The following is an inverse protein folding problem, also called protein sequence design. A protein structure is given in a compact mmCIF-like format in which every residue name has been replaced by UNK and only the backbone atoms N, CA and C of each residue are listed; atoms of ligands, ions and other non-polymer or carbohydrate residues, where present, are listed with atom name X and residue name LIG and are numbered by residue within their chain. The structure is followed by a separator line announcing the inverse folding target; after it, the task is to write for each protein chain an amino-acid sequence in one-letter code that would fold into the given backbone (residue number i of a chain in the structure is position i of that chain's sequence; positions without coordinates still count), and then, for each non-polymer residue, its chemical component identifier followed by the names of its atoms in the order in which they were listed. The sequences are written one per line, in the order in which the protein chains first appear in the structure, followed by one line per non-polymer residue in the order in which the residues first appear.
data_IF_163358743365
#
_entry.id   IF_163358743365
#
_cell.length_a   1.000
_cell.length_b   1.000
_cell.length_c   1.000
_cell.angle_alpha   90.00
_cell.angle_beta   90.00
_cell.angle_gamma   90.00
#
_symmetry.space_group_name_H-M   'P 1'
#
loop_
_entity.id
_entity.type
_entity.pdbx_description
1 polymer ?
#
# COMPACT_ATOMS: atom_id res chain seq x y z
N UNK A 1 -20.62 -6.52 11.52
CA UNK A 1 -20.52 -4.96 12.01
C UNK A 1 -21.35 -4.10 11.30
N UNK A 2 -22.07 -3.07 11.68
CA UNK A 2 -22.98 -2.24 11.02
C UNK A 2 -21.93 -1.26 10.31
N UNK A 3 -21.99 -0.72 9.15
CA UNK A 3 -20.81 -0.04 8.66
C UNK A 3 -21.58 1.65 8.87
N UNK A 4 -20.82 2.64 8.24
CA UNK A 4 -20.64 4.30 8.58
C UNK A 4 -21.64 4.87 6.84
N UNK A 5 -23.27 5.20 7.09
CA UNK A 5 -23.55 5.47 6.33
C UNK A 5 -22.65 6.36 4.94
N UNK A 6 -21.65 6.90 5.84
CA UNK A 6 -20.96 7.96 4.83
C UNK A 6 -19.82 6.72 4.14
N UNK A 7 -19.59 6.15 4.98
CA UNK A 7 -18.37 4.95 4.09
C UNK A 7 -19.36 4.27 2.54
N UNK A 8 -20.65 4.00 3.51
CA UNK A 8 -21.49 3.01 2.36
C UNK A 8 -21.55 4.15 0.81
N UNK A 9 -21.82 4.93 1.38
CA UNK A 9 -22.28 6.78 0.07
C UNK A 9 -20.75 6.40 -0.89
N UNK A 10 -19.60 6.61 0.07
CA UNK A 10 -18.17 6.48 -0.70
C UNK A 10 -18.30 5.74 -1.69
N UNK A 11 -18.01 4.50 -0.67
CA UNK A 11 -17.89 3.11 -1.33
C UNK A 11 -19.05 2.69 -3.08
N UNK A 12 -20.52 3.35 -2.87
CA UNK A 12 -20.89 2.89 -4.00
C UNK A 12 -20.81 3.94 -5.04
N UNK A 13 -20.44 5.03 -4.61
CA UNK A 13 -20.09 6.26 -5.21
C UNK A 13 -18.82 6.43 -6.37
N UNK A 14 -17.45 5.54 -5.80
CA UNK A 14 -16.29 5.19 -6.53
C UNK A 14 -15.46 4.19 -6.49
N UNK A 15 -16.33 3.40 -6.03
CA UNK A 15 -15.86 2.10 -5.79
C UNK A 15 -14.41 1.91 -5.19
N UNK A 16 -13.96 0.18 -5.48
CA UNK A 16 -12.70 0.27 -4.94
C UNK A 16 -11.15 1.33 -5.91
N UNK A 17 -10.39 1.86 -4.64
CA UNK A 17 -9.88 2.97 -5.43
C UNK A 17 -8.74 3.76 -4.23
N UNK A 18 -8.30 4.71 -4.81
CA UNK A 18 -6.95 5.39 -4.08
C UNK A 18 -7.54 6.39 -4.30
N UNK A 19 -6.99 7.86 -3.55
CA UNK A 19 -6.83 9.16 -3.36
C UNK A 19 -5.72 9.70 -3.75
N UNK A 20 -5.43 10.56 -4.26
CA UNK A 20 -3.92 11.39 -4.95
C UNK A 20 -3.05 10.32 -4.83
N UNK A 21 -2.94 9.30 -5.68
CA UNK A 21 -2.07 8.07 -6.08
C UNK A 21 -1.45 7.63 -4.32
N UNK A 22 -2.02 7.61 -3.01
CA UNK A 22 -1.74 8.01 -2.28
C UNK A 22 -2.38 7.05 -0.98
N UNK A 23 -3.63 7.19 -0.99
CA UNK A 23 -4.90 6.60 0.08
C UNK A 23 -5.19 5.78 -0.37
N UNK A 24 -5.32 4.67 -0.02
CA UNK A 24 -5.88 3.66 -0.85
C UNK A 24 -6.98 3.04 0.55
N UNK A 25 -8.59 3.51 0.09
CA UNK A 25 -9.45 3.28 1.01
C UNK A 25 -10.03 1.17 0.89
N UNK A 26 -10.29 0.60 1.78
CA UNK A 26 -10.62 -0.76 2.05
C UNK A 26 -12.44 -0.88 1.39
N UNK A 27 -12.27 -1.76 0.31
CA UNK A 27 -13.78 -1.93 0.30
C UNK A 27 -14.06 -3.24 -0.53
N UNK A 28 -15.08 -3.68 -0.30
CA UNK A 28 -15.60 -5.00 -0.09
C UNK A 28 -15.49 -5.83 -1.57
N UNK A 29 -15.36 -4.96 -2.75
CA UNK A 29 -14.55 -5.51 -3.93
C UNK A 29 -13.39 -5.18 -3.89
N UNK A 30 -12.70 -4.95 -3.06
CA UNK A 30 -11.23 -4.88 -3.10
C UNK A 30 -10.46 -5.96 -4.06
N UNK A 31 -9.60 -5.53 -4.94
CA UNK A 31 -9.40 -6.22 -6.02
C UNK A 31 -8.09 -7.05 -5.81
N UNK A 32 -7.69 -6.98 -4.18
CA UNK A 32 -6.97 -7.76 -3.71
C UNK A 32 -7.06 -7.67 -2.30
N UNK A 33 -6.56 -9.02 -1.53
CA UNK A 33 -6.57 -8.79 0.17
C UNK A 33 -6.46 -8.09 0.61
N UNK A 34 -5.39 -7.04 0.62
CA UNK A 34 -4.93 -6.26 0.86
C UNK A 34 -5.56 -4.99 0.78
N UNK A 35 -6.76 -4.40 0.12
CA UNK A 35 -7.40 -3.42 0.14
C UNK A 35 -9.05 -3.91 0.25
N UNK A 36 -9.17 -5.28 0.48
CA UNK A 36 -10.40 -5.79 1.21
C UNK A 36 -11.06 -5.31 2.25
N UNK A 37 -12.01 -4.32 2.63
CA UNK A 37 -12.42 -4.23 3.79
C UNK A 37 -13.11 -5.90 4.61
N UNK A 38 -13.26 -6.73 3.79
CA UNK A 38 -13.90 -7.87 4.12
C UNK A 38 -12.94 -8.69 4.51
N UNK A 39 -11.77 -8.57 3.80
CA UNK A 39 -10.81 -9.68 3.71
C UNK A 39 -9.81 -10.19 5.72
N UNK A 40 -9.21 -10.56 5.17
CA UNK A 40 -8.16 -11.00 6.05
C UNK A 40 -7.26 -10.12 6.87
N UNK A 41 -7.54 -8.79 6.20
CA UNK A 41 -6.36 -7.89 6.57
C UNK A 41 -6.61 -6.53 7.87
N UNK A 42 -7.80 -6.58 7.90
CA UNK A 42 -8.38 -5.91 8.68
C UNK A 42 -7.94 -6.80 10.83
N UNK A 43 -8.19 -7.89 10.29
CA UNK A 43 -7.96 -8.66 11.70
C UNK A 43 -6.66 -8.83 11.69
N UNK A 44 -5.95 -8.92 10.84
CA UNK A 44 -4.40 -9.37 11.39
C UNK A 44 -3.87 -7.92 11.43
N UNK A 45 -4.01 -6.83 10.86
CA UNK A 45 -3.62 -5.79 11.46
C UNK A 45 -4.27 -5.42 12.92
N UNK A 46 -5.11 -5.68 13.67
CA UNK A 46 -5.79 -5.38 14.84
C UNK A 46 -4.83 -6.54 15.19
N UNK A 47 -4.91 -7.76 15.48
CA UNK A 47 -3.74 -9.09 15.63
C UNK A 47 -2.22 -8.22 16.22
N UNK A 48 -1.65 -7.68 15.25
CA UNK A 48 -0.75 -6.73 15.23
C UNK A 48 -0.67 -5.48 16.16
N UNK A 49 -1.95 -4.77 16.30
CA UNK A 49 -1.80 -3.75 17.40
C UNK A 49 -2.13 -4.46 18.62
N UNK A 50 -3.10 -5.57 18.73
CA UNK A 50 -2.82 -6.39 20.07
C UNK A 50 -1.19 -6.64 20.52
N UNK A 51 -0.86 -7.41 19.51
CA UNK A 51 0.29 -7.98 20.52
C UNK A 51 1.69 -6.78 20.58
N UNK A 52 1.16 -5.61 20.07
CA UNK A 52 2.03 -4.19 19.72
C UNK A 52 1.93 -3.63 21.45
N UNK A 53 0.20 -3.83 21.73
CA UNK A 53 -0.06 -3.24 22.90
C UNK A 53 0.15 -4.14 24.21
N UNK A 54 0.40 -5.64 23.97
CA UNK A 54 0.38 -6.07 25.07
C UNK A 54 2.55 -5.97 25.59
N UNK A 55 2.85 -6.11 24.40
CA UNK A 55 4.67 -5.56 24.68
C UNK A 55 4.49 -4.28 25.28
N UNK A 56 4.18 -3.61 24.86
CA UNK A 56 4.25 -2.39 25.65
C UNK A 56 5.09 -1.28 25.18
N UNK A 57 5.91 -1.06 24.11
CA UNK A 57 7.21 -0.55 23.81
C UNK A 57 6.39 0.32 23.29
N UNK A 58 5.72 0.43 22.00
CA UNK A 58 4.93 1.91 21.69
C UNK A 58 3.49 1.40 22.18
N UNK A 59 3.55 2.77 22.29
CA UNK A 59 2.03 2.79 22.97
C UNK A 59 0.73 2.82 21.69
N UNK A 60 -0.40 2.29 22.32
CA UNK A 60 -2.09 2.21 21.12
C UNK A 60 -2.38 3.18 21.78
N UNK A 61 -3.01 4.10 21.17
CA UNK A 61 -4.07 5.38 22.81
C UNK A 61 -5.29 4.58 22.21
N UNK A 62 -5.90 4.34 21.34
CA UNK A 62 -7.25 3.15 21.40
C UNK A 62 -7.08 1.66 21.60
N UNK A 63 -7.96 1.04 22.35
CA UNK A 63 -8.10 -0.66 22.44
C UNK A 63 -8.02 -0.87 20.86
N UNK A 64 -6.99 -1.72 20.97
CA UNK A 64 -6.74 -1.86 19.63
C UNK A 64 -8.36 -2.97 19.46
N UNK A 65 -9.34 -3.74 20.23
CA UNK A 65 -10.81 -4.17 19.85
C UNK A 65 -11.71 -3.13 19.39
N UNK A 66 -11.62 -1.57 19.37
CA UNK A 66 -12.23 -1.01 18.54
C UNK A 66 -11.44 0.05 17.81
N UNK A 67 -10.36 -0.70 16.95
CA UNK A 67 -9.97 -0.03 16.33
C UNK A 67 -10.03 -1.05 14.51
N UNK A 68 -10.67 -0.69 13.95
CA UNK A 68 -10.92 -1.19 12.41
C UNK A 68 -10.12 -0.64 11.74
N UNK A 69 -9.34 -1.51 10.93
CA UNK A 69 -8.39 -0.94 9.35
C UNK A 69 -9.08 -0.97 8.55
N UNK A 70 -9.50 0.44 8.01
CA UNK A 70 -10.35 0.67 6.67
C UNK A 70 -9.54 1.44 5.40
N UNK A 71 -8.19 1.14 5.46
CA UNK A 71 -7.42 1.86 4.52
C UNK A 71 -5.76 2.03 4.73
N UNK A 72 -4.89 2.36 3.63
CA UNK A 72 -4.02 2.19 4.43
C UNK A 72 -3.02 3.17 3.12
N UNK A 73 -2.03 4.00 3.36
CA UNK A 73 -1.12 4.61 2.39
C UNK A 73 -0.25 3.94 1.73
N UNK A 74 0.54 4.85 1.26
CA UNK A 74 1.89 4.15 0.46
C UNK A 74 2.92 4.13 0.39
N UNK A 75 3.23 4.99 1.74
CA UNK A 75 4.21 5.33 2.65
C UNK A 75 3.73 3.88 4.65
N UNK A 76 2.46 3.19 4.46
CA UNK A 76 2.32 1.92 5.18
C UNK A 76 2.04 3.08 6.40
N UNK A 77 1.05 3.55 6.23
CA UNK A 77 0.43 4.07 7.76
C UNK A 77 -0.98 3.39 7.66
N UNK A 78 -1.76 2.87 8.35
CA UNK A 78 -3.25 2.71 8.63
C UNK A 78 -4.07 3.99 9.09
N UNK A 79 -5.05 4.17 8.08
CA UNK A 79 -6.46 4.51 8.66
C UNK A 79 -7.31 3.63 9.19
N UNK A 80 -8.01 4.09 9.98
CA UNK A 80 -8.61 3.49 11.20
C UNK A 80 -10.29 3.96 11.41
N UNK A 81 -11.42 3.34 11.49
CA UNK A 81 -12.62 3.58 12.41
C UNK A 81 -12.37 3.62 13.84
N UNK A 82 -12.52 4.41 14.70
CA UNK A 82 -12.36 4.24 16.17
C UNK A 82 -13.64 3.79 16.28
N UNK A 83 -14.18 2.26 16.45
CA UNK A 83 -15.72 1.83 16.66
C UNK A 83 -16.04 1.83 18.33
N UNK A 84 -15.84 3.23 18.87
CA UNK A 84 -16.44 3.41 19.87
C UNK A 84 -17.20 4.30 19.69
N UNK A 85 -18.87 4.62 20.32
CA UNK A 85 -19.66 3.21 20.83
C UNK A 85 -19.97 2.81 19.57
N UNK A 86 -19.79 1.16 19.85
CA UNK A 86 -20.04 -0.01 18.53
C UNK A 86 -21.51 -0.09 18.24
N UNK A 87 -22.52 0.70 19.18
CA UNK A 87 -23.37 0.92 18.26
C UNK A 87 -23.79 2.52 17.47
N UNK A 88 -22.82 3.09 17.69
CA UNK A 88 -23.27 4.34 16.61
C UNK A 88 -22.01 4.71 15.86
N UNK A 89 -21.67 3.66 14.50
CA UNK A 89 -20.99 3.66 13.12
C UNK A 89 -20.92 5.00 12.61
N UNK A 90 -22.17 6.27 12.28
CA UNK A 90 -22.09 6.99 11.81
C UNK A 90 -21.45 8.35 13.20
N UNK A 91 -21.14 8.13 13.50
CA UNK A 91 -20.09 8.31 15.14
C UNK A 91 -18.61 8.54 15.35
N UNK A 92 -18.39 7.35 14.40
CA UNK A 92 -16.70 6.50 14.37
C UNK A 92 -16.27 7.98 14.01
N UNK A 93 -15.02 7.96 14.72
CA UNK A 93 -13.83 8.99 14.47
C UNK A 93 -12.65 7.85 13.74
N UNK A 94 -11.70 8.90 12.96
CA UNK A 94 -10.59 8.62 11.94
C UNK A 94 -9.66 8.61 12.87
N UNK A 95 -8.65 7.40 13.05
CA UNK A 95 -7.39 7.38 13.50
C UNK A 95 -6.07 6.96 12.37
N UNK A 96 -5.36 7.28 12.56
CA UNK A 96 -3.70 7.19 11.74
C UNK A 96 -3.07 6.41 12.48
N UNK A 97 -2.42 5.64 12.21
CA UNK A 97 -0.95 4.99 12.88
C UNK A 97 0.20 5.83 11.93
N UNK A 98 1.36 5.98 13.16
CA UNK A 98 2.55 6.30 12.07
C UNK A 98 3.10 4.74 11.41
N UNK A 99 3.45 4.82 10.17
CA UNK A 99 3.99 3.03 9.75
C UNK A 99 4.98 2.39 10.40
N UNK A 100 5.64 3.43 10.84
CA UNK A 100 6.95 2.60 11.99
C UNK A 100 7.21 4.00 12.76
N UNK A 101 6.46 3.84 13.94
CA UNK A 101 6.66 4.87 15.21
C UNK A 101 5.69 4.76 15.91
N UNK A 102 5.88 5.32 16.95
CA UNK A 102 4.51 5.56 18.18
C UNK A 102 3.63 6.49 17.92
N UNK A 103 3.72 7.19 17.36
CA UNK A 103 2.77 8.40 16.61
C UNK A 103 1.53 8.05 16.18
N UNK A 104 0.41 9.22 16.49
CA UNK A 104 -1.14 8.61 16.33
C UNK A 104 -1.55 10.14 15.75
N UNK A 105 -2.33 10.18 15.04
CA UNK A 105 -3.25 10.88 14.50
C UNK A 105 -4.74 10.87 14.89
N UNK A 106 -5.59 11.57 15.48
CA UNK A 106 -7.08 11.41 15.65
C UNK A 106 -7.76 12.45 14.46
N UNK A 107 -8.97 12.25 14.11
CA UNK A 107 -9.30 13.06 13.10
C UNK A 107 -11.27 13.22 14.12
N UNK A 108 -11.35 14.09 14.78
CA UNK A 108 -13.20 14.39 14.66
C UNK A 108 -13.93 13.96 13.55
N UNK A 109 -14.36 13.18 12.98
CA UNK A 109 -15.50 13.17 12.07
C UNK A 109 -15.52 12.01 11.29
N UNK A 110 -16.18 11.66 10.64
CA UNK A 110 -16.51 10.40 9.90
C UNK A 110 -15.06 10.60 8.55
N UNK A 111 -15.74 9.60 7.35
CA UNK A 111 -14.29 9.35 6.79
C UNK A 111 -14.57 10.14 5.76
N UNK A 112 -15.80 10.92 5.25
CA UNK A 112 -15.96 11.59 4.01
C UNK A 112 -15.11 12.88 4.47
N UNK A 113 -15.97 13.47 5.91
CA UNK A 113 -15.52 14.92 5.97
C UNK A 113 -13.46 14.60 6.68
N UNK A 114 -13.31 13.67 7.02
CA UNK A 114 -11.60 13.54 6.97
C UNK A 114 -10.89 13.63 5.25
N UNK A 115 -11.54 12.71 4.37
CA UNK A 115 -11.09 12.79 2.88
C UNK A 115 -11.19 14.09 2.63
N UNK A 116 -12.28 14.94 2.60
CA UNK A 116 -12.56 16.25 2.02
C UNK A 116 -11.69 17.14 2.40
N UNK A 117 -11.61 17.56 3.98
CA UNK A 117 -10.46 17.56 4.88
C UNK A 117 -9.27 17.93 4.52
N UNK A 118 -8.77 16.48 4.23
CA UNK A 118 -7.75 16.36 3.96
C UNK A 118 -7.29 16.77 2.67
N UNK A 119 -8.10 16.22 1.70
CA UNK A 119 -7.69 16.78 -0.39
C UNK A 119 -8.05 17.94 -0.22
N UNK A 120 -8.67 19.02 0.60
CA UNK A 120 -8.82 20.49 0.62
C UNK A 120 -7.79 21.34 1.18
N UNK A 121 -6.65 20.55 1.69
CA UNK A 121 -5.95 21.22 2.54
C UNK A 121 -6.41 21.82 3.49
N UNK A 122 -7.31 21.40 3.71
CA UNK A 122 -7.88 22.26 5.43
C UNK A 122 -7.21 21.62 6.61
N UNK A 123 -6.70 19.96 6.36
CA UNK A 123 -6.70 19.36 7.44
C UNK A 123 -5.22 19.03 6.96
N UNK A 124 -4.27 19.12 7.88
CA UNK A 124 -3.09 18.50 7.86
C UNK A 124 -2.78 17.02 8.83
N UNK A 125 -2.16 16.00 8.08
CA UNK A 125 -1.65 14.98 8.89
C UNK A 125 -0.42 15.16 9.47
N UNK A 126 -0.08 14.96 10.36
CA UNK A 126 1.45 15.45 10.52
C UNK A 126 2.81 13.82 9.83
N UNK A 127 1.71 12.66 9.99
CA UNK A 127 2.17 11.48 9.49
C UNK A 127 2.28 11.74 8.15
N UNK A 128 1.67 12.33 6.97
CA UNK A 128 1.19 12.54 5.49
C UNK A 128 2.49 13.52 5.05
N UNK A 129 3.06 13.30 3.84
CA UNK A 129 3.94 13.83 3.04
C UNK A 129 3.32 15.49 2.75
N UNK A 130 3.80 16.51 2.90
CA UNK A 130 3.46 18.13 3.49
C UNK A 130 3.18 18.38 1.76
N UNK A 131 3.66 17.79 0.92
CA UNK A 131 3.35 18.11 -0.60
C UNK A 131 1.81 17.31 -1.11
N UNK A 132 1.44 16.43 -0.25
CA UNK A 132 0.24 15.35 -0.59
C UNK A 132 -0.58 16.84 -1.36
N UNK A 133 -1.34 17.90 -0.92
CA UNK A 133 -2.17 18.58 -1.30
C UNK A 133 -1.78 19.82 -2.33
N UNK A 134 -0.38 19.78 -2.85
CA UNK A 134 0.23 20.18 -3.88
C UNK A 134 -0.64 20.77 -5.22
N UNK A 135 -1.44 19.46 -5.52
CA UNK A 135 -2.07 19.32 -6.93
C UNK A 135 -3.96 19.05 -6.75
N UNK A 136 -4.36 19.26 -7.67
CA UNK A 136 -5.88 19.24 -7.43
C UNK A 136 -5.87 17.89 -7.21
N UNK A 137 -6.84 17.50 -6.44
CA UNK A 137 -7.68 16.26 -5.82
C UNK A 137 -7.99 15.52 -6.79
N UNK A 138 -7.42 14.01 -6.82
CA UNK A 138 -7.19 12.90 -8.05
C UNK A 138 -7.73 11.07 -7.47
N UNK A 139 -8.81 10.67 -7.84
CA UNK A 139 -9.17 9.02 -7.60
C UNK A 139 -8.75 8.57 -8.78
N UNK A 140 -8.50 7.71 -8.47
CA UNK A 140 -7.55 6.61 -9.44
C UNK A 140 -8.37 5.52 -9.02
N UNK A 141 -9.57 4.61 -9.91
CA UNK A 141 -10.05 3.47 -9.41
C UNK A 141 -9.38 2.00 -9.47
N UNK A 142 -9.34 1.35 -8.61
CA UNK A 142 -8.66 0.46 -8.81
C UNK A 142 -9.29 -1.26 -9.66
N UNK A 143 -8.94 -1.29 -11.04
CA UNK A 143 -9.35 -2.37 -12.00
C UNK A 143 -8.42 -3.81 -11.11
N UNK A 144 -9.05 -4.72 -11.26
CA UNK A 144 -8.48 -6.15 -11.74
C UNK A 144 -7.48 -6.46 -12.45
N UNK A 145 -6.23 -6.26 -11.98
CA UNK A 145 -5.27 -6.69 -12.54
C UNK A 145 -5.84 -8.06 -13.51
N UNK A 146 -6.25 -7.87 -15.02
CA UNK A 146 -7.03 -9.19 -15.54
C UNK A 146 -5.63 -9.38 -16.01
N UNK A 147 -4.01 -8.85 -15.62
CA UNK A 147 -2.76 -9.55 -16.36
C UNK A 147 -2.81 -10.93 -15.71
N UNK A 148 -3.14 -11.97 -16.27
CA UNK A 148 -2.47 -12.93 -16.43
C UNK A 148 -1.23 -12.80 -16.21
N UNK A 149 -0.30 -13.18 -15.09
CA UNK A 149 1.15 -12.91 -15.67
C UNK A 149 1.58 -13.07 -16.73
N UNK A 150 1.64 -12.67 -17.67
CA UNK A 150 2.86 -12.84 -18.71
C UNK A 150 4.21 -14.00 -18.47
N UNK A 151 3.49 -15.37 -18.47
CA UNK A 151 4.66 -16.34 -18.25
C UNK A 151 6.39 -15.49 -18.62
N UNK A 152 6.99 -15.10 -17.00
CA UNK A 152 8.13 -14.55 -17.35
C UNK A 152 8.52 -15.30 -18.55
N UNK A 153 9.02 -14.84 -19.65
CA UNK A 153 9.68 -15.33 -20.91
C UNK A 153 10.75 -15.83 -20.32
N UNK A 154 10.69 -17.25 -19.68
CA UNK A 154 12.22 -17.80 -19.63
C UNK A 154 12.68 -18.03 -21.00
N UNK A 155 13.71 -16.62 -19.98
CA UNK A 155 15.07 -16.25 -21.41
C UNK A 155 15.07 -17.74 -21.39
N UNK A 156 15.69 -18.28 -21.96
CA UNK A 156 16.10 -19.87 -22.17
C UNK A 156 17.51 -19.49 -21.52
N UNK A 157 17.83 -20.46 -20.41
CA UNK A 157 18.87 -20.28 -19.13
C UNK A 157 20.25 -20.21 -19.93
N UNK A 158 20.53 -18.23 -19.94
CA UNK A 158 21.65 -17.93 -20.72
C UNK A 158 22.77 -18.55 -20.31
N UNK A 159 23.27 -19.09 -21.32
CA UNK A 159 24.79 -20.13 -20.51
C UNK A 159 25.60 -18.73 -20.05
N UNK A 160 25.65 -18.57 -18.58
CA UNK A 160 26.64 -17.72 -17.90
C UNK A 160 27.68 -17.65 -18.21
N UNK A 161 28.42 -19.03 -17.93
CA UNK A 161 29.45 -19.27 -18.41
C UNK A 161 30.08 -18.97 -19.68
N UNK A 162 29.44 -19.59 -20.85
CA UNK A 162 29.78 -19.01 -21.62
C UNK A 162 29.94 -17.83 -22.36
N UNK A 163 28.96 -16.66 -21.51
CA UNK A 163 29.37 -15.60 -21.89
C UNK A 163 30.25 -14.96 -21.18
N UNK A 164 30.55 -15.52 -20.12
CA UNK A 164 31.63 -15.26 -19.06
C UNK A 164 32.94 -15.50 -20.06
N UNK A 165 33.19 -16.49 -20.65
CA UNK A 165 34.25 -16.51 -21.35
C UNK A 165 34.40 -15.97 -22.14
N UNK A 166 33.64 -15.80 -23.25
CA UNK A 166 33.85 -15.00 -24.29
C UNK A 166 34.11 -13.37 -23.82
N UNK A 167 33.55 -13.35 -22.74
CA UNK A 167 33.46 -11.65 -22.42
C UNK A 167 34.94 -11.79 -22.35
N UNK A 168 35.42 -12.29 -21.30
CA UNK A 168 36.75 -12.50 -20.76
C UNK A 168 38.15 -12.51 -22.26
N UNK A 169 37.84 -13.35 -22.82
CA UNK A 169 38.43 -13.54 -24.20
C UNK A 169 38.66 -12.22 -25.00
N UNK A 170 37.58 -11.19 -25.14
CA UNK A 170 36.62 -10.45 -25.84
C UNK A 170 37.68 -8.79 -25.12
N UNK A 171 38.10 -9.25 -23.76
CA UNK A 171 38.57 -7.98 -22.78
C UNK A 171 37.81 -7.24 -21.87
N UNK A 172 36.38 -8.21 -21.62
CA UNK A 172 35.47 -7.56 -20.93
C UNK A 172 35.85 -7.57 -19.43
N UNK A 173 35.90 -6.84 -18.15
CA UNK A 173 36.06 -7.52 -16.92
C UNK A 173 34.55 -7.40 -16.46
N UNK A 174 34.11 -8.99 -15.99
CA UNK A 174 32.84 -9.65 -15.86
C UNK A 174 33.18 -10.33 -14.04
N UNK A 175 32.34 -9.96 -13.66
CA UNK A 175 32.18 -10.59 -12.12
C UNK A 175 32.59 -12.42 -12.08
N UNK A 176 32.88 -13.18 -11.52
CA UNK A 176 32.90 -14.60 -11.44
C UNK A 176 31.51 -15.10 -11.16
N UNK A 177 30.76 -14.41 -10.59
CA UNK A 177 29.73 -14.86 -10.35
C UNK A 177 28.37 -13.63 -10.33
N UNK A 178 27.30 -13.51 -10.08
CA UNK A 178 26.13 -12.86 -10.25
C UNK A 178 25.87 -12.45 -11.23
N UNK A 179 25.05 -11.07 -11.94
CA UNK A 179 24.39 -10.31 -12.73
C UNK A 179 25.61 -10.04 -13.49
N UNK A 180 25.60 -10.71 -14.80
CA UNK A 180 26.51 -9.97 -16.08
C UNK A 180 26.25 -8.59 -16.16
N UNK A 181 26.74 -7.60 -16.68
CA UNK A 181 26.23 -6.58 -16.85
C UNK A 181 25.88 -6.43 -18.00
N UNK A 182 24.48 -5.81 -17.97
CA UNK A 182 23.82 -5.21 -19.94
C UNK A 182 24.46 -5.13 -21.02
N UNK A 183 25.56 -4.52 -20.68
CA UNK A 183 26.11 -4.31 -21.97
C UNK A 183 27.47 -5.36 -22.75
N UNK A 184 27.44 -6.02 -21.91
CA UNK A 184 28.40 -7.88 -21.75
C UNK A 184 27.50 -8.61 -22.51
N UNK A 185 26.50 -8.52 -22.44
CA UNK A 185 25.18 -9.48 -22.75
C UNK A 185 24.56 -8.99 -24.32
N UNK A 186 24.25 -7.95 -24.33
CA UNK A 186 24.32 -7.45 -26.00
C UNK A 186 25.36 -7.25 -26.93
N UNK A 187 26.73 -7.67 -26.54
CA UNK A 187 28.01 -7.23 -26.52
C UNK A 187 28.29 -9.16 -27.39
N UNK A 188 27.47 -10.14 -26.50
CA UNK A 188 27.84 -11.34 -26.52
C UNK A 188 26.76 -11.71 -27.89
N UNK A 189 25.42 -10.68 -26.91
CA UNK A 189 23.96 -11.28 -28.14
C UNK A 189 24.77 -11.04 -29.79
N UNK A 190 25.42 -9.82 -29.90
CA UNK A 190 25.56 -9.24 -31.54
C UNK A 190 26.53 -10.27 -32.17
N UNK A 191 27.30 -10.50 -31.45
CA UNK A 191 28.36 -11.60 -31.68
C UNK A 191 27.88 -13.12 -32.26
N UNK A 192 26.79 -12.92 -32.05
CA UNK A 192 26.13 -14.47 -31.75
C UNK A 192 25.33 -14.76 -32.75
N UNK A 193 24.60 -13.65 -33.15
CA UNK A 193 23.50 -13.03 -34.32
C UNK A 193 23.63 -13.86 -35.53
N UNK A 194 22.94 -15.01 -35.96
CA UNK A 194 23.52 -15.25 -37.44
C UNK A 194 22.76 -14.04 -38.56
#
# INVERSE_FOLDING_TARGET
MALPTDYKQLADTYGPGRFNDYLAVFHPHGVSQYVNLTGPMPSRIRGQLREQAQQGRIPVPHDPDTLFAIGSTDNGEYLFWITDPANAPDRWRIAVNEARGPHWYTFDGNLTSFLTSLLSGQTRVPLFPRGLTDQTPTFAPSRPILSKPQPFHDQPPTNTAAIREWARANGYNVPPRGRIPLHVRTAWEDAHKT
#
